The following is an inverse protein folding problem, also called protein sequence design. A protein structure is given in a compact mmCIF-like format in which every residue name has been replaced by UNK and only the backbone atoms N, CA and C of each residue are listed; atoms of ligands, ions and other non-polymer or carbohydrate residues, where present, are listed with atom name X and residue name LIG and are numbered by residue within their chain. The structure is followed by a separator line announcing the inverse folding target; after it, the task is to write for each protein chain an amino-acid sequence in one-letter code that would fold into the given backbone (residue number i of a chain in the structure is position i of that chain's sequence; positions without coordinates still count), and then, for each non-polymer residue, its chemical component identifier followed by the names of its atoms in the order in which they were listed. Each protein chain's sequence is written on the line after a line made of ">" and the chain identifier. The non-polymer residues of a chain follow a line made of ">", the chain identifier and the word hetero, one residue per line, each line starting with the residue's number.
data_IF_841184349909
#
_entry.id   IF_841184349909
#
_cell.length_a   1.000
_cell.length_b   1.000
_cell.length_c   1.000
_cell.angle_alpha   90.00
_cell.angle_beta   90.00
_cell.angle_gamma   90.00
#
_symmetry.space_group_name_H-M   'P 1'
#
loop_
_entity.id
_entity.type
_entity.pdbx_description
1 polymer ?
#
# COMPACT_ATOMS: atom_id res chain seq x y z
N UNK A 1 21.63 9.54 -0.69
CA UNK A 1 22.00 9.24 0.46
C UNK A 1 22.71 7.55 0.08
N UNK A 2 22.78 7.06 1.24
CA UNK A 2 23.14 5.51 1.00
C UNK A 2 22.25 4.48 1.38
N UNK A 3 21.91 3.04 0.96
CA UNK A 3 20.65 2.43 0.73
C UNK A 3 20.41 2.30 2.47
N UNK A 4 21.15 2.24 3.43
CA UNK A 4 20.61 1.66 4.99
C UNK A 4 20.26 3.58 5.30
N UNK A 5 20.31 4.64 4.58
CA UNK A 5 19.38 5.80 5.10
C UNK A 5 18.50 5.87 4.07
N UNK A 6 18.23 5.17 3.49
CA UNK A 6 16.96 5.09 2.79
C UNK A 6 15.95 4.14 3.02
N UNK A 7 16.44 2.90 4.04
CA UNK A 7 16.29 2.07 4.34
C UNK A 7 15.69 2.55 6.13
N UNK A 8 16.02 3.30 6.38
CA UNK A 8 15.74 4.17 7.38
C UNK A 8 14.55 5.12 7.41
N UNK A 9 14.80 5.97 6.70
CA UNK A 9 13.92 6.56 6.16
C UNK A 9 12.48 6.45 5.63
N UNK A 10 12.21 5.18 4.94
CA UNK A 10 11.45 4.42 4.79
C UNK A 10 10.52 3.02 5.34
N UNK A 11 11.38 3.05 6.44
CA UNK A 11 11.16 2.36 7.53
C UNK A 11 10.86 1.08 6.91
N UNK A 12 11.87 0.45 6.62
CA UNK A 12 12.05 -0.79 5.62
C UNK A 12 13.37 -0.97 5.96
N UNK A 13 13.98 -2.50 5.42
CA UNK A 13 15.14 -3.13 5.53
C UNK A 13 15.87 -3.24 4.29
N UNK A 14 17.06 -3.01 5.01
CA UNK A 14 17.99 -3.38 3.13
C UNK A 14 17.40 -3.98 1.96
N UNK A 15 17.04 -5.23 2.70
CA UNK A 15 16.83 -6.52 1.91
C UNK A 15 15.58 -6.13 1.07
N UNK A 16 14.84 -5.37 1.67
CA UNK A 16 13.57 -4.87 1.07
C UNK A 16 13.55 -4.08 -0.05
N UNK A 17 14.65 -2.73 0.00
CA UNK A 17 15.35 -2.31 -1.14
C UNK A 17 15.63 -2.78 -2.02
N UNK A 18 16.57 -3.67 -1.75
CA UNK A 18 17.49 -4.91 -2.92
C UNK A 18 16.00 -5.86 -3.62
N UNK A 19 15.16 -6.45 -3.06
CA UNK A 19 14.38 -6.75 -3.44
C UNK A 19 13.44 -6.09 -4.60
N UNK A 20 12.79 -4.67 -4.34
CA UNK A 20 12.13 -3.98 -4.98
C UNK A 20 12.96 -3.50 -6.52
N UNK A 21 14.43 -3.59 -6.24
CA UNK A 21 15.14 -3.19 -7.03
C UNK A 21 15.13 -4.29 -8.23
N UNK A 22 15.40 -5.81 -7.86
CA UNK A 22 15.37 -6.64 -8.85
C UNK A 22 13.83 -7.02 -9.56
N UNK A 23 12.62 -6.60 -8.60
CA UNK A 23 11.95 -6.60 -9.12
C UNK A 23 11.33 -5.41 -10.16
N UNK A 24 12.18 -4.68 -10.23
CA UNK A 24 11.90 -2.86 -11.08
C UNK A 24 10.90 -2.63 -10.71
N UNK A 25 10.53 -2.21 -9.22
CA UNK A 25 9.89 -1.22 -8.63
C UNK A 25 10.58 -0.34 -8.30
N UNK A 26 11.68 -0.58 -8.20
CA UNK A 26 13.03 1.12 -7.88
C UNK A 26 13.59 1.06 -9.31
N UNK A 27 13.80 2.25 -9.74
CA UNK A 27 14.93 2.55 -10.92
C UNK A 27 16.09 2.14 -10.13
N UNK A 28 17.46 1.79 -11.00
CA UNK A 28 18.61 1.35 -11.18
C UNK A 28 18.98 2.36 -10.47
N UNK A 29 20.08 2.66 -9.32
CA UNK A 29 20.44 3.38 -8.38
C UNK A 29 21.59 4.31 -9.21
N UNK A 30 21.82 5.40 -9.37
CA UNK A 30 23.08 6.10 -9.83
C UNK A 30 24.05 5.62 -8.70
N UNK A 31 25.25 5.56 -9.76
CA UNK A 31 27.01 5.08 -8.39
C UNK A 31 27.48 6.53 -8.23
N UNK A 32 28.40 6.59 -7.34
CA UNK A 32 28.65 7.74 -6.66
C UNK A 32 30.38 7.23 -7.42
N UNK A 33 31.28 7.94 -7.55
CA UNK A 33 32.77 8.13 -8.01
C UNK A 33 33.46 6.83 -7.62
N UNK A 34 33.25 6.67 -6.48
CA UNK A 34 33.75 5.12 -5.30
C UNK A 34 33.12 3.55 -5.86
N UNK A 35 31.90 4.31 -6.55
CA UNK A 35 30.73 2.68 -7.02
C UNK A 35 30.16 2.62 -5.64
N UNK A 36 29.71 2.85 -5.08
CA UNK A 36 28.39 2.68 -3.82
C UNK A 36 27.48 3.69 -4.78
N UNK A 37 26.12 2.76 -4.13
CA UNK A 37 24.59 3.20 -4.48
C UNK A 37 24.45 4.80 -4.05
N UNK A 38 23.72 4.98 -4.87
CA UNK A 38 23.22 6.85 -4.28
C UNK A 38 21.55 6.54 -4.44
N UNK A 39 20.77 7.21 -3.41
CA UNK A 39 19.22 7.35 -3.88
C UNK A 39 19.29 8.10 -3.44
N UNK A 40 17.82 8.67 -4.16
CA UNK A 40 17.71 10.40 -3.29
C UNK A 40 15.83 10.28 -2.57
N UNK A 41 15.28 11.87 -2.58
CA UNK A 41 14.05 11.58 -1.77
C UNK A 41 13.07 11.13 -2.49
N UNK A 42 13.03 11.23 -3.82
CA UNK A 42 11.71 10.38 -4.60
C UNK A 42 11.93 9.01 -4.32
N UNK A 43 13.29 8.45 -4.28
CA UNK A 43 13.39 6.77 -3.30
C UNK A 43 12.61 6.28 -2.24
N UNK A 44 12.97 7.34 -1.61
CA UNK A 44 12.09 7.21 -0.49
C UNK A 44 10.58 7.12 -0.46
N UNK A 45 10.08 8.20 -0.94
CA UNK A 45 8.63 8.64 -1.31
C UNK A 45 8.14 7.16 -2.45
N UNK A 46 8.39 6.63 -3.43
CA UNK A 46 8.70 5.38 -3.81
C UNK A 46 8.80 4.09 -3.04
N UNK A 47 9.76 4.31 -2.29
CA UNK A 47 9.47 3.24 -1.38
C UNK A 47 8.84 3.02 -0.28
N UNK A 48 8.24 4.10 0.29
CA UNK A 48 6.90 4.26 1.02
C UNK A 48 5.99 4.19 0.29
N UNK A 49 5.52 3.77 -0.89
CA UNK A 49 4.22 4.04 -1.50
C UNK A 49 4.20 2.43 -1.96
N UNK A 50 5.07 2.11 -2.34
CA UNK A 50 5.25 0.60 -2.51
C UNK A 50 4.66 -0.35 -1.27
N UNK A 51 5.34 0.04 -0.29
CA UNK A 51 5.02 -0.98 1.22
C UNK A 51 3.39 -0.29 1.51
N UNK A 52 3.47 0.75 1.06
CA UNK A 52 1.97 0.92 2.00
C UNK A 52 0.61 0.43 1.11
N UNK A 53 1.24 -0.13 0.01
CA UNK A 53 -0.24 -0.95 -1.09
C UNK A 53 0.37 -2.26 -0.90
N UNK A 54 1.50 -2.85 -0.67
CA UNK A 54 1.51 -4.03 -0.18
C UNK A 54 1.13 -4.55 0.90
N UNK A 55 1.05 -3.32 2.14
CA UNK A 55 -0.05 -3.54 3.47
C UNK A 55 -1.38 -3.93 3.07
N UNK A 56 -1.90 -2.66 2.11
CA UNK A 56 -3.10 -2.34 1.51
C UNK A 56 -3.53 -4.29 0.66
N UNK A 57 -2.61 -4.99 0.63
CA UNK A 57 -3.22 -6.60 -0.39
C UNK A 57 -3.10 -6.24 -1.77
N UNK A 58 -2.16 -5.21 -1.97
CA UNK A 58 -1.60 -4.98 -3.56
C UNK A 58 -0.72 -6.06 -4.23
N UNK A 59 -0.53 -6.71 -4.76
CA UNK A 59 0.56 -7.23 -5.83
C UNK A 59 1.41 -6.34 -6.18
N UNK A 60 2.71 -7.18 -6.29
CA UNK A 60 3.90 -6.06 -7.04
C UNK A 60 3.46 -5.90 -8.56
N UNK A 61 2.74 -6.76 -8.94
CA UNK A 61 2.58 -6.60 -10.57
C UNK A 61 1.31 -5.22 -10.74
N UNK A 62 0.71 -5.15 -9.63
CA UNK A 62 -0.37 -4.21 -9.52
C UNK A 62 -0.01 -2.67 -8.99
N UNK A 63 0.99 -2.90 -8.57
CA UNK A 63 1.79 -1.35 -7.57
C UNK A 63 2.97 -1.14 -8.61
N UNK A 64 3.30 -2.16 -9.26
CA UNK A 64 4.32 -1.74 -10.44
C UNK A 64 3.41 -0.99 -11.90
N UNK A 65 2.27 -1.55 -12.46
CA UNK A 65 1.03 -0.32 -13.09
C UNK A 65 0.70 0.73 -12.49
N UNK A 66 0.81 0.70 -11.29
CA UNK A 66 0.27 2.14 -10.41
C UNK A 66 1.31 3.15 -10.73
N UNK A 67 2.73 2.70 -10.39
CA UNK A 67 3.57 3.40 -10.79
C UNK A 67 3.92 3.71 -12.27
N UNK A 68 3.74 2.51 -13.10
CA UNK A 68 3.89 3.34 -14.24
C UNK A 68 3.06 4.09 -14.84
N UNK A 69 1.54 4.13 -14.05
CA UNK A 69 0.47 5.13 -14.61
C UNK A 69 0.80 6.21 -14.35
N UNK A 70 1.34 6.37 -13.02
CA UNK A 70 1.83 7.62 -12.51
C UNK A 70 2.89 8.52 -12.93
N UNK A 71 4.24 8.18 -13.60
CA UNK A 71 5.12 8.37 -14.36
C UNK A 71 4.57 8.86 -15.96
N UNK A 72 3.67 8.01 -16.26
CA UNK A 72 2.85 8.53 -17.32
C UNK A 72 2.35 9.71 -17.26
N UNK A 73 1.68 10.26 -16.55
CA UNK A 73 0.36 11.20 -16.20
C UNK A 73 1.90 12.40 -15.71
N UNK A 74 2.93 12.30 -14.96
CA UNK A 74 3.85 13.05 -14.73
C UNK A 74 4.90 13.66 -15.87
N UNK A 75 4.77 12.83 -16.69
CA UNK A 75 5.67 12.85 -18.30
C UNK A 75 4.56 13.70 -19.41
N UNK A 76 3.09 13.69 -18.97
CA UNK A 76 2.60 14.59 -20.10
C UNK A 76 2.68 15.97 -19.51
N UNK A 77 2.66 16.54 -20.77
CA UNK A 77 2.74 18.11 -21.28
C UNK A 77 1.66 18.43 -22.22
N UNK A 78 1.37 20.25 -21.84
CA UNK A 78 0.52 20.81 -22.66
C UNK A 78 1.11 21.66 -23.24
N UNK A 79 0.63 21.70 -24.71
CA UNK A 79 -0.24 20.73 -25.44
C UNK A 79 -0.11 19.21 -25.19
N UNK A 80 -1.13 18.59 -24.77
CA UNK A 80 -1.01 17.03 -24.97
C UNK A 80 -0.31 16.90 -26.82
N UNK A 81 1.05 15.87 -26.24
CA UNK A 81 1.74 15.35 -27.61
C UNK A 81 1.23 13.60 -27.74
N UNK A 82 0.47 13.57 -27.01
CA UNK A 82 0.43 11.76 -27.25
C UNK A 82 -0.85 11.95 -27.92
N UNK A 83 -0.83 10.55 -28.91
CA UNK A 83 -1.71 10.14 -29.37
C UNK A 83 -3.31 10.13 -28.79
N UNK A 84 -4.61 10.33 -29.19
CA UNK A 84 -5.50 9.95 -28.45
C UNK A 84 -5.91 8.60 -27.97
N UNK A 85 -5.28 7.82 -28.90
CA UNK A 85 -5.43 5.98 -29.10
C UNK A 85 -4.78 5.95 -27.65
N UNK A 86 -3.86 6.61 -27.52
CA UNK A 86 -2.38 5.93 -26.64
C UNK A 86 -3.43 6.52 -24.93
N UNK A 87 -3.94 7.91 -25.22
CA UNK A 87 -4.54 8.21 -23.90
C UNK A 87 -5.45 7.36 -23.91
N UNK A 88 -6.62 7.01 -24.51
CA UNK A 88 -7.56 5.93 -24.31
C UNK A 88 -6.85 4.37 -23.40
N UNK A 89 -6.35 4.74 -24.01
CA UNK A 89 -5.11 3.19 -23.14
C UNK A 89 -5.02 3.59 -21.72
N UNK A 90 -4.44 4.29 -21.56
CA UNK A 90 -3.91 4.59 -20.33
C UNK A 90 -5.33 5.40 -19.68
N UNK A 91 -5.90 6.22 -20.10
CA UNK A 91 -7.63 5.79 -19.11
C UNK A 91 -8.12 4.41 -18.78
N UNK A 92 -8.44 3.92 -19.15
CA UNK A 92 -8.72 2.41 -19.44
C UNK A 92 -7.94 1.49 -18.31
N UNK A 93 -6.40 1.33 -18.43
CA UNK A 93 -5.20 1.35 -17.44
C UNK A 93 -6.31 1.44 -16.03
N UNK A 94 -6.40 2.93 -15.69
CA UNK A 94 -6.43 4.05 -14.74
C UNK A 94 -8.17 3.39 -13.53
N UNK A 95 -8.52 3.30 -14.71
CA UNK A 95 -10.12 2.74 -14.45
C UNK A 95 -10.78 1.43 -14.28
N UNK A 96 -9.50 0.45 -14.46
CA UNK A 96 -9.67 -0.90 -14.37
C UNK A 96 -8.91 -0.76 -12.78
N UNK A 97 -7.79 -0.38 -12.53
CA UNK A 97 -7.04 -0.07 -11.37
C UNK A 97 -7.71 0.42 -10.37
N UNK A 98 -9.22 1.62 -10.72
CA UNK A 98 -9.74 2.38 -10.14
C UNK A 98 -11.17 1.12 -9.07
N UNK A 99 -11.66 0.43 -10.48
CA UNK A 99 -12.45 -0.96 -10.06
C UNK A 99 -11.86 -1.37 -9.30
N UNK A 100 -10.57 -2.23 -9.26
CA UNK A 100 -9.78 -2.88 -8.34
C UNK A 100 -9.47 -2.39 -7.02
N UNK A 101 -9.08 -1.57 -6.92
CA UNK A 101 -9.39 -0.75 -5.27
C UNK A 101 -10.59 -0.29 -4.99
N UNK A 102 -11.31 0.00 -5.26
CA UNK A 102 -12.99 -0.13 -5.16
C UNK A 102 -13.93 -1.54 -4.69
N UNK A 103 -13.38 -2.27 -5.58
CA UNK A 103 -13.79 -4.05 -4.77
C UNK A 103 -13.15 -4.23 -3.45
N UNK A 104 -11.43 -3.91 -3.40
CA UNK A 104 -10.98 -3.71 -2.18
C UNK A 104 -11.38 -3.38 -1.15
N UNK A 105 -12.21 -2.01 -1.57
CA UNK A 105 -12.98 -1.04 -0.39
C UNK A 105 -14.17 -1.95 -0.03
N UNK A 106 -14.92 -2.54 -0.73
CA UNK A 106 -15.75 -2.97 -0.89
C UNK A 106 -15.82 -4.09 0.39
N UNK A 107 -14.89 -4.79 0.17
CA UNK A 107 -14.73 -6.53 0.64
C UNK A 107 -13.96 -6.11 2.11
N UNK A 108 -13.11 -5.27 2.49
CA UNK A 108 -12.94 -4.52 3.14
C UNK A 108 -14.61 -4.18 4.28
N UNK A 109 -14.92 -2.62 3.75
CA UNK A 109 -16.37 -3.13 4.33
C UNK A 109 -17.40 -3.82 5.08
N UNK A 110 -17.22 -4.77 4.16
CA UNK A 110 -18.02 -6.33 4.36
C UNK A 110 -17.65 -7.47 5.41
N UNK A 111 -15.97 -6.89 5.40
CA UNK A 111 -15.10 -7.47 6.57
C UNK A 111 -15.55 -6.47 7.85
N UNK A 112 -15.34 -5.52 7.88
CA UNK A 112 -15.67 -4.68 8.84
C UNK A 112 -16.74 -4.78 9.86
N UNK A 113 -18.26 -4.91 9.09
CA UNK A 113 -19.42 -5.16 9.27
C UNK A 113 -19.25 -6.23 10.13
N UNK A 114 -19.03 -7.30 9.29
CA UNK A 114 -18.70 -8.94 9.95
C UNK A 114 -17.94 -8.90 11.12
N UNK A 115 -16.58 -8.23 11.43
CA UNK A 115 -16.26 -8.30 12.93
C UNK A 115 -17.14 -7.65 13.78
N UNK A 116 -17.73 -6.43 13.56
CA UNK A 116 -18.20 -5.78 14.48
C UNK A 116 -19.62 -6.65 14.81
N UNK A 117 -19.94 -7.02 13.78
CA UNK A 117 -21.26 -8.16 14.66
C UNK A 117 -20.98 -8.88 15.37
N UNK A 118 -19.25 -9.79 14.96
CA UNK A 118 -19.23 -11.24 15.89
C UNK A 118 -18.59 -10.61 17.48
N UNK A 119 -17.70 -9.16 17.07
CA UNK A 119 -17.57 -8.78 19.03
C UNK A 119 -18.53 -8.49 19.69
N UNK A 120 -20.02 -7.88 19.20
CA UNK A 120 -21.20 -7.76 19.29
C UNK A 120 -21.42 -8.82 20.70
N UNK A 121 -21.54 -10.14 19.51
CA UNK A 121 -22.14 -11.04 19.82
C UNK A 121 -21.70 -12.02 21.17
N UNK A 122 -20.02 -11.56 20.61
CA UNK A 122 -18.92 -12.02 22.31
C UNK A 122 -19.64 -11.62 23.03
N UNK A 123 -19.36 -9.95 23.49
CA UNK A 123 -19.58 -8.95 24.37
C UNK A 123 -20.91 -9.17 25.16
N UNK A 124 -22.00 -9.85 24.29
CA UNK A 124 -23.39 -9.99 24.90
C UNK A 124 -23.39 -11.67 25.29
N UNK A 125 -22.56 -12.14 24.86
CA UNK A 125 -22.21 -13.60 25.41
C UNK A 125 -21.14 -13.38 26.68
N UNK A 126 -20.59 -12.82 26.89
CA UNK A 126 -19.40 -12.36 28.22
C UNK A 126 -20.79 -11.65 29.18
N UNK A 127 -21.50 -10.58 28.86
CA UNK A 127 -22.47 -10.42 29.99
C UNK A 127 -23.43 -11.61 30.21
N UNK A 128 -24.14 -12.48 29.59
CA UNK A 128 -25.03 -13.17 29.79
C UNK A 128 -23.92 -14.30 30.61
N UNK A 129 -22.96 -14.66 30.63
CA UNK A 129 -22.21 -15.14 31.35
C UNK A 129 -21.51 -14.78 32.76
N UNK A 130 -21.70 -13.56 32.97
CA UNK A 130 -21.30 -12.85 34.18
C UNK A 130 -22.25 -12.31 34.99
N UNK A 131 -23.14 -12.58 34.69
CA UNK A 131 -24.47 -11.71 35.52
C UNK A 131 -24.46 -11.70 37.14
N UNK A 132 -24.25 -13.05 37.14
CA UNK A 132 -24.39 -13.61 38.69
C UNK A 132 -23.60 -13.39 39.64
N UNK A 133 -22.23 -13.02 39.52
CA UNK A 133 -20.84 -12.87 39.70
C UNK A 133 -20.81 -11.58 40.72
N UNK A 134 -21.76 -10.39 39.53
CA UNK A 134 -22.02 -8.98 39.95
C UNK A 134 -22.75 -8.63 41.25
N UNK A 135 -24.03 -9.90 40.82
CA UNK A 135 -25.35 -9.31 42.31
C UNK A 135 -25.11 -9.97 43.30
N UNK A 136 -24.00 -10.83 43.95
CA UNK A 136 -23.84 -11.30 44.83
C UNK A 136 -23.94 -10.80 46.30
N UNK A 137 -24.94 -10.19 47.18
CA UNK A 137 -25.01 -9.44 48.17
C UNK A 137 -24.21 -9.81 49.55
N UNK A 138 -24.09 -11.28 49.53
CA UNK A 138 -23.57 -11.98 50.37
C UNK A 138 -22.55 -12.06 50.55
N UNK A 139 -21.49 -11.82 49.74
CA UNK A 139 -20.07 -11.72 49.74
C UNK A 139 -19.67 -10.70 50.92
N UNK A 140 -19.05 -11.97 51.84
CA UNK A 140 -18.05 -10.68 52.48
C UNK A 140 -17.11 -9.58 52.51
#
# INVERSE_FOLDING_TARGET
>A
MHIGELARAAAVNIQTIRFYEREGLLPVPTRNNSGYRCYDTGDIERVTFIKGNQELGFTLGEIKQLLDLHRVVAAMTFPLRQKPAELLGIIELGRERLEAINQKVRSLHAMQRRLTSLLKQLDAATLAACPASKSNPNRP
#
